data_IF_907648394461
#
_entry.id   IF_907648394461
#
_cell.length_a   1.000
_cell.length_b   1.000
_cell.length_c   1.000
_cell.angle_alpha   90.00
_cell.angle_beta   90.00
_cell.angle_gamma   90.00
#
_symmetry.space_group_name_H-M   'P 1'
#
loop_
_entity.id
_entity.type
_entity.pdbx_description
1 polymer ?
#
# COMPACT_ATOMS: atom_id res chain seq x y z
N UNK A 1 -56.99 -51.42 -17.51
CA UNK A 1 -55.95 -50.89 -18.19
C UNK A 1 -55.53 -49.52 -17.51
N UNK A 2 -54.77 -49.27 -16.69
CA UNK A 2 -54.22 -47.79 -16.01
C UNK A 2 -52.94 -47.11 -16.05
N UNK A 3 -53.28 -46.01 -16.51
CA UNK A 3 -52.01 -45.30 -16.92
C UNK A 3 -51.52 -44.35 -16.01
N UNK A 4 -50.89 -45.01 -14.98
CA UNK A 4 -50.03 -44.09 -14.15
C UNK A 4 -49.10 -42.85 -14.57
N UNK A 5 -49.63 -41.36 -14.51
CA UNK A 5 -48.84 -40.36 -15.32
C UNK A 5 -48.26 -40.09 -14.02
N UNK A 6 -46.26 -40.59 -13.64
CA UNK A 6 -45.81 -39.42 -12.85
C UNK A 6 -45.33 -38.25 -13.40
N UNK A 7 -45.27 -37.39 -12.70
CA UNK A 7 -45.20 -35.88 -12.61
C UNK A 7 -43.92 -35.59 -12.44
N UNK A 8 -42.73 -35.62 -12.98
CA UNK A 8 -41.43 -35.35 -12.17
C UNK A 8 -41.59 -33.86 -11.94
N UNK A 9 -41.15 -33.52 -10.41
CA UNK A 9 -40.80 -32.08 -10.31
C UNK A 9 -39.89 -31.88 -10.62
N UNK A 10 -39.44 -30.93 -11.49
CA UNK A 10 -37.83 -30.31 -11.52
C UNK A 10 -37.57 -29.32 -10.22
N UNK A 11 -37.22 -29.50 -9.08
CA UNK A 11 -36.71 -28.49 -8.54
C UNK A 11 -35.40 -27.32 -8.75
N UNK A 12 -35.97 -26.36 -9.89
CA UNK A 12 -35.06 -25.47 -10.08
C UNK A 12 -34.44 -25.08 -8.99
N UNK A 13 -32.72 -25.17 -8.60
CA UNK A 13 -31.93 -24.82 -7.89
C UNK A 13 -31.16 -23.49 -7.91
N UNK A 14 -31.99 -22.10 -7.82
CA UNK A 14 -31.03 -20.95 -7.98
C UNK A 14 -30.36 -20.58 -7.53
N UNK A 15 -28.79 -20.85 -8.00
CA UNK A 15 -27.29 -20.31 -7.73
C UNK A 15 -27.64 -19.20 -7.27
N UNK A 16 -27.95 -18.71 -6.16
CA UNK A 16 -27.61 -17.01 -6.11
C UNK A 16 -25.47 -16.62 -6.48
N UNK A 17 -25.14 -16.64 -7.37
CA UNK A 17 -23.66 -16.19 -7.52
C UNK A 17 -23.64 -14.42 -7.19
N UNK A 18 -23.15 -14.74 -5.87
CA UNK A 18 -23.21 -13.43 -5.12
C UNK A 18 -21.87 -12.64 -5.85
N UNK A 19 -22.19 -11.74 -6.17
CA UNK A 19 -21.32 -11.04 -7.50
C UNK A 19 -20.33 -9.94 -6.04
N UNK A 20 -18.99 -10.27 -5.74
CA UNK A 20 -18.28 -9.77 -5.05
C UNK A 20 -17.77 -8.29 -5.84
N UNK A 21 -18.54 -7.88 -5.12
CA UNK A 21 -18.28 -6.47 -5.44
C UNK A 21 -16.50 -5.90 -5.21
N UNK A 22 -15.48 -5.87 -6.46
CA UNK A 22 -14.82 -5.53 -6.21
C UNK A 22 -14.34 -4.13 -6.13
N UNK A 23 -13.97 -3.69 -4.39
CA UNK A 23 -13.58 -2.74 -4.35
C UNK A 23 -12.73 -1.68 -5.26
N UNK A 24 -13.07 -0.96 -5.84
CA UNK A 24 -11.87 -0.38 -6.82
C UNK A 24 -10.47 0.32 -6.01
N UNK A 25 -9.75 -0.14 -6.56
CA UNK A 25 -8.28 0.14 -6.24
C UNK A 25 -7.75 1.29 -6.43
N UNK A 26 -7.34 2.23 -5.31
CA UNK A 26 -7.16 3.67 -5.16
C UNK A 26 -5.78 4.01 -5.66
N UNK A 27 -5.46 5.06 -6.23
CA UNK A 27 -4.15 5.18 -6.10
C UNK A 27 -3.86 6.65 -5.61
N UNK A 28 -2.96 6.64 -4.78
CA UNK A 28 -2.43 7.87 -4.18
C UNK A 28 -1.00 7.96 -4.56
N UNK A 29 -0.62 9.04 -5.26
CA UNK A 29 0.63 9.88 -5.39
C UNK A 29 0.90 10.36 -3.87
N UNK A 30 2.14 10.28 -3.98
CA UNK A 30 3.41 10.40 -2.83
C UNK A 30 4.32 11.44 -2.96
N UNK A 31 4.49 12.51 -3.60
CA UNK A 31 6.06 13.28 -4.49
C UNK A 31 6.97 13.29 -3.29
N UNK A 32 8.25 13.09 -3.17
CA UNK A 32 9.15 13.30 -2.32
C UNK A 32 9.91 14.23 -3.01
N UNK A 33 10.66 15.84 -2.02
CA UNK A 33 11.79 16.61 -2.13
C UNK A 33 11.91 16.73 -0.82
N UNK A 34 13.52 17.28 -1.53
CA UNK A 34 14.77 17.92 -0.67
C UNK A 34 15.38 19.02 -1.62
N UNK A 35 15.01 20.18 -0.89
CA UNK A 35 16.17 21.42 -1.69
C UNK A 35 16.54 21.68 -0.18
N UNK A 36 18.21 21.86 -0.43
CA UNK A 36 18.80 22.24 0.00
C UNK A 36 19.14 23.72 0.35
N UNK A 37 18.89 24.68 -0.20
CA UNK A 37 18.62 25.69 0.22
C UNK A 37 17.78 26.20 0.36
N UNK A 38 16.71 25.89 0.89
CA UNK A 38 14.96 26.12 1.36
C UNK A 38 15.22 25.41 2.43
N UNK A 39 15.72 24.51 3.11
CA UNK A 39 15.94 23.61 3.66
C UNK A 39 14.62 22.74 3.76
N UNK A 40 14.21 22.55 2.89
CA UNK A 40 13.42 21.86 2.84
C UNK A 40 13.44 20.09 2.94
N UNK A 41 12.69 19.20 3.47
CA UNK A 41 12.91 18.22 2.83
C UNK A 41 11.34 16.94 3.31
N UNK A 42 10.69 16.46 2.42
CA UNK A 42 9.26 16.21 3.11
C UNK A 42 9.28 15.16 1.66
N UNK A 43 7.74 14.69 2.25
CA UNK A 43 6.98 13.82 1.82
C UNK A 43 6.11 14.65 1.50
N UNK A 44 5.03 14.44 0.23
CA UNK A 44 3.50 15.29 0.00
C UNK A 44 2.76 14.41 -0.73
N UNK A 45 2.01 14.59 0.03
CA UNK A 45 1.16 14.73 1.46
C UNK A 45 1.86 13.93 2.06
N UNK A 46 2.60 14.07 3.61
CA UNK A 46 2.94 13.35 4.75
C UNK A 46 2.29 12.53 5.18
N UNK A 47 1.21 12.84 4.91
CA UNK A 47 0.37 11.62 6.19
C UNK A 47 -0.61 11.38 4.80
N UNK A 48 -1.41 10.46 4.96
CA UNK A 48 -1.64 9.62 3.88
C UNK A 48 -2.72 8.59 4.59
N UNK A 49 -4.02 8.35 4.17
CA UNK A 49 -4.91 7.33 4.91
C UNK A 49 -5.41 6.67 3.16
N UNK A 50 -5.13 5.22 3.47
CA UNK A 50 -5.25 4.33 2.19
C UNK A 50 -5.89 3.26 3.09
N UNK A 51 -6.32 1.81 2.33
CA UNK A 51 -7.19 0.63 2.60
C UNK A 51 -6.06 -0.32 1.80
N UNK A 52 -6.41 -1.35 2.54
CA UNK A 52 -5.63 -2.85 1.92
C UNK A 52 -6.30 -2.69 0.58
N UNK A 53 -4.99 -3.13 -0.48
CA UNK A 53 -5.53 -3.06 -1.85
C UNK A 53 -5.06 -1.69 -2.42
N UNK A 54 -5.29 -0.58 -1.86
CA UNK A 54 -5.09 0.89 -2.71
C UNK A 54 -3.27 0.41 -3.02
N UNK A 55 -3.06 1.62 -3.96
CA UNK A 55 -1.74 1.59 -4.23
C UNK A 55 -0.67 3.01 -4.12
N UNK A 56 0.42 3.42 -3.04
CA UNK A 56 1.38 4.10 -3.52
C UNK A 56 1.88 4.30 -3.84
N UNK A 57 1.74 5.09 -4.66
CA UNK A 57 3.03 5.82 -5.58
C UNK A 57 4.15 7.02 -5.30
N UNK A 58 5.27 6.24 -4.59
CA UNK A 58 6.45 7.58 -4.24
C UNK A 58 7.00 7.80 -5.52
N UNK A 59 7.36 9.00 -5.78
CA UNK A 59 7.69 9.61 -6.84
C UNK A 59 8.73 10.74 -6.37
N UNK A 60 10.47 10.65 -6.78
CA UNK A 60 10.79 11.51 -6.38
C UNK A 60 10.85 12.64 -7.50
N UNK A 61 10.64 14.10 -6.94
CA UNK A 61 10.53 15.04 -7.63
C UNK A 61 11.71 16.05 -7.74
N UNK A 62 12.19 16.21 -6.72
CA UNK A 62 13.42 17.01 -6.52
C UNK A 62 14.08 16.54 -5.43
N UNK A 63 15.82 16.17 -5.62
CA UNK A 63 16.76 16.60 -4.57
C UNK A 63 16.99 15.03 -4.61
N UNK A 64 17.03 13.92 -4.99
CA UNK A 64 17.47 12.75 -5.01
C UNK A 64 18.72 12.39 -4.73
N UNK A 65 19.36 11.70 -4.23
CA UNK A 65 18.71 10.06 -3.89
C UNK A 65 17.50 10.12 -2.65
N UNK A 66 16.42 9.31 -3.21
CA UNK A 66 15.71 9.43 -2.18
C UNK A 66 15.09 7.78 -1.82
N UNK A 67 14.39 7.69 -0.73
CA UNK A 67 14.10 6.22 -0.87
C UNK A 67 13.09 6.07 0.53
N UNK A 68 12.19 5.24 0.61
CA UNK A 68 10.91 4.94 1.74
C UNK A 68 11.22 3.82 1.91
N UNK A 69 11.67 4.04 3.75
CA UNK A 69 12.03 2.60 5.13
C UNK A 69 10.77 2.88 6.00
N UNK A 70 10.40 1.76 6.30
CA UNK A 70 9.08 1.71 7.51
C UNK A 70 9.91 1.69 8.62
N UNK A 71 9.28 2.04 9.53
CA UNK A 71 9.45 2.35 10.76
C UNK A 71 9.31 0.81 11.46
N UNK A 72 10.13 0.42 12.10
CA UNK A 72 9.89 -1.43 12.33
C UNK A 72 9.87 -1.67 13.72
N UNK A 73 9.82 -0.37 14.42
CA UNK A 73 10.47 -0.32 16.21
C UNK A 73 8.89 -1.18 16.82
N UNK A 74 8.00 -1.00 16.60
CA UNK A 74 6.82 -1.24 17.47
C UNK A 74 5.83 -2.22 16.14
N UNK A 75 6.09 -3.25 15.13
CA UNK A 75 5.19 -3.85 14.08
C UNK A 75 5.52 -5.18 15.23
N UNK A 76 4.40 -5.49 14.94
CA UNK A 76 4.26 -7.25 15.27
C UNK A 76 4.79 -8.13 13.88
N UNK A 77 5.69 -9.16 14.29
CA UNK A 77 6.13 -9.69 13.05
C UNK A 77 5.26 -10.10 12.13
N UNK A 78 4.18 -10.57 12.23
CA UNK A 78 2.79 -10.62 11.15
C UNK A 78 2.55 -9.08 10.52
N UNK A 79 2.87 -8.16 10.89
CA UNK A 79 2.76 -7.00 10.14
C UNK A 79 4.20 -6.66 9.20
N UNK A 80 5.41 -6.72 10.27
CA UNK A 80 6.87 -6.52 9.58
C UNK A 80 6.77 -7.21 8.31
N UNK A 81 6.29 -8.67 8.76
CA UNK A 81 6.38 -9.65 7.47
C UNK A 81 5.19 -9.35 6.05
N UNK A 82 3.96 -8.65 6.57
CA UNK A 82 3.03 -8.52 5.34
C UNK A 82 3.64 -6.93 4.97
N UNK A 83 4.36 -5.66 5.79
CA UNK A 83 4.78 -4.70 4.75
C UNK A 83 6.17 -5.40 4.11
N UNK A 84 7.16 -5.81 4.59
CA UNK A 84 8.06 -6.18 3.54
C UNK A 84 7.55 -6.94 2.10
N UNK A 85 6.71 -8.34 2.35
CA UNK A 85 6.00 -8.76 1.34
C UNK A 85 5.47 -7.57 0.10
N UNK A 86 4.77 -6.75 0.88
CA UNK A 86 4.49 -5.14 0.07
C UNK A 86 5.21 -4.48 -0.90
N UNK A 87 6.23 -4.77 -0.46
CA UNK A 87 7.52 -3.74 -0.78
C UNK A 87 8.48 -4.24 -1.76
N UNK A 88 7.65 -5.65 -2.73
CA UNK A 88 8.41 -6.11 -3.48
C UNK A 88 10.07 -6.27 -3.72
N UNK A 89 10.53 -5.26 -4.61
CA UNK A 89 12.33 -5.26 -4.81
C UNK A 89 12.69 -4.18 -3.48
N UNK A 90 13.32 -4.92 -3.16
CA UNK A 90 14.24 -4.07 -1.25
C UNK A 90 15.58 -4.46 -1.43
N UNK A 91 15.99 -3.31 -0.48
CA UNK A 91 17.92 -3.59 -0.60
C UNK A 91 17.74 -3.93 1.05
N UNK A 92 17.27 -3.92 1.82
CA UNK A 92 17.08 -4.37 2.90
C UNK A 92 15.71 -4.58 3.77
N UNK A 93 16.02 -4.77 5.30
CA UNK A 93 14.87 -4.53 5.79
C UNK A 93 13.80 -3.34 5.52
N UNK A 94 12.43 -3.82 5.64
CA UNK A 94 11.39 -2.86 5.22
C UNK A 94 11.72 -1.35 4.42
N UNK A 95 12.87 -1.66 3.47
CA UNK A 95 13.42 -0.75 3.22
C UNK A 95 13.39 -1.16 1.23
N UNK A 96 12.92 0.39 0.69
CA UNK A 96 12.96 0.89 -0.81
C UNK A 96 14.63 0.91 -1.29
N UNK A 97 14.90 0.62 -2.96
CA UNK A 97 16.12 0.76 -3.20
C UNK A 97 15.75 2.31 -3.13
N UNK A 98 17.10 3.09 -3.39
CA UNK A 98 17.25 4.31 -3.70
C UNK A 98 16.98 4.49 -5.03
N UNK A 99 15.74 5.91 -5.00
CA UNK A 99 15.22 6.42 -6.36
C UNK A 99 16.64 7.36 -6.56
N UNK A 100 17.23 6.85 -7.46
CA UNK A 100 18.40 7.53 -7.93
C UNK A 100 18.15 8.97 -8.39
N UNK A 101 17.27 9.10 -9.89
CA UNK A 101 17.45 10.61 -9.94
C UNK A 101 15.35 11.02 -9.83
N UNK A 102 15.28 12.44 -9.86
CA UNK A 102 14.15 12.76 -10.07
C UNK A 102 13.56 11.98 -11.49
N UNK A 103 12.15 12.30 -10.92
CA UNK A 103 10.67 11.27 -11.70
C UNK A 103 10.71 10.06 -11.60
N UNK A 104 12.00 9.20 -11.04
CA UNK A 104 11.71 7.54 -10.32
C UNK A 104 10.71 7.60 -9.00
N UNK A 105 10.14 6.18 -9.29
CA UNK A 105 8.74 6.33 -9.00
C UNK A 105 8.97 4.72 -8.19
N UNK A 106 8.28 4.77 -7.03
CA UNK A 106 8.25 3.27 -5.90
C UNK A 106 6.69 3.29 -5.87
N UNK A 107 6.29 2.02 -6.03
CA UNK A 107 4.75 1.84 -5.76
C UNK A 107 4.96 0.71 -4.93
N UNK A 108 3.66 0.69 -4.03
CA UNK A 108 3.24 -0.24 -2.66
C UNK A 108 2.08 -0.50 -3.01
N UNK A 109 1.35 -1.62 -2.63
CA UNK A 109 0.08 -2.23 -2.18
C UNK A 109 -0.11 -2.40 -0.69
N UNK A 110 -0.88 -1.83 -0.72
CA UNK A 110 -1.18 -1.24 0.82
C UNK A 110 -1.75 -3.30 1.18
N UNK A 111 -0.26 -3.12 2.58
CA UNK A 111 -1.08 -4.91 2.76
C UNK A 111 -2.12 -4.75 3.58
N UNK A 112 -2.83 -6.05 4.39
CA UNK A 112 -3.51 -6.30 5.08
C UNK A 112 -3.09 -6.47 6.17
N UNK A 113 -2.94 -5.86 7.26
CA UNK A 113 -2.40 -5.42 8.55
C UNK A 113 -3.29 -4.23 9.57
N UNK A 114 -3.20 -4.30 10.31
CA UNK A 114 -4.48 -3.83 11.59
C UNK A 114 -4.61 -2.65 11.41
N UNK A 115 -5.52 -1.79 11.64
CA UNK A 115 -5.86 -0.29 11.52
C UNK A 115 -4.74 0.26 12.30
N UNK A 116 -4.45 1.15 12.23
CA UNK A 116 -3.40 1.87 12.91
C UNK A 116 -2.59 3.17 11.90
N UNK A 117 -1.04 3.55 12.67
CA UNK A 117 -0.86 4.49 11.73
C UNK A 117 0.62 3.67 11.72
N UNK A 118 1.51 4.21 10.28
CA UNK A 118 2.75 3.48 10.20
C UNK A 118 3.41 4.42 9.43
N UNK A 119 4.68 4.85 10.12
CA UNK A 119 5.83 5.86 9.65
C UNK A 119 6.70 5.30 8.65
N UNK A 120 7.10 6.23 7.94
CA UNK A 120 8.28 5.99 6.92
C UNK A 120 8.93 7.27 7.00
N UNK A 121 10.32 7.05 6.57
CA UNK A 121 11.28 7.80 6.47
C UNK A 121 11.98 7.85 5.00
N UNK A 122 12.84 8.79 4.87
CA UNK A 122 13.70 8.86 3.36
C UNK A 122 15.19 8.79 4.15
N UNK A 123 15.30 7.32 4.17
CA UNK A 123 16.89 7.40 4.60
C UNK A 123 18.20 8.02 4.43
N UNK A 124 18.63 8.46 3.17
CA UNK A 124 19.81 9.86 3.08
C UNK A 124 19.04 11.23 3.51
N UNK A 125 18.26 10.96 3.77
CA UNK A 125 17.14 12.49 4.78
C UNK A 125 16.53 12.63 5.93
N UNK A 126 17.31 11.00 6.68
CA UNK A 126 16.51 11.11 8.28
C UNK A 126 16.79 11.98 9.01
N UNK A 127 17.94 12.34 8.77
CA UNK A 127 18.81 13.48 9.69
C UNK A 127 18.32 15.05 9.85
N UNK A 128 17.05 15.01 8.53
CA UNK A 128 16.54 16.19 7.89
C UNK A 128 14.97 15.97 8.16
N UNK A 129 14.48 15.34 8.98
CA UNK A 129 13.21 14.74 9.40
C UNK A 129 12.03 14.22 8.10
N UNK A 130 12.88 14.06 7.14
CA UNK A 130 12.07 13.53 5.76
C UNK A 130 11.47 12.21 6.13
N UNK A 131 10.00 12.63 7.11
CA UNK A 131 9.26 11.55 7.08
C UNK A 131 8.10 11.55 6.78
N UNK A 132 6.81 10.71 6.58
CA UNK A 132 5.25 10.50 6.72
C UNK A 132 4.83 9.72 7.26
N UNK A 133 3.56 9.84 7.72
CA UNK A 133 2.89 8.61 8.00
C UNK A 133 1.79 7.92 7.39
N UNK A 134 1.06 6.56 7.22
CA UNK A 134 0.56 5.60 6.42
C UNK A 134 -0.39 5.44 7.76
N UNK A 135 -2.07 5.82 7.57
CA UNK A 135 -2.92 5.37 8.38
C UNK A 135 -3.80 4.49 7.45
N UNK A 136 -3.38 3.35 7.99
CA UNK A 136 -4.32 2.20 7.54
C UNK A 136 -6.00 2.28 8.46
N UNK A 137 -6.87 2.75 7.38
CA UNK A 137 -8.26 2.41 8.16
C UNK A 137 -9.08 1.40 8.02
N UNK A 138 -9.79 1.30 9.09
CA UNK A 138 -10.85 -0.63 8.93
C UNK A 138 -11.43 -0.90 7.55
#
# INVERSE_FOLDING_TARGET
MDRLAGSALFTAMLVFAGAASAEAQNKQLIQIEADREKDVYRFVPAKVTARAGDVLIFKAVRGSPHSIVFEGRDLSEATHEAINGAMGRRTGDLSSPLLQTDGSEYRIVVPRVAPGVYHFYCLPHRAYEEQGELRIAK
#
